data_IF_182451404246
#
_entry.id   IF_182451404246
#
_cell.length_a   1.000
_cell.length_b   1.000
_cell.length_c   1.000
_cell.angle_alpha   90.00
_cell.angle_beta   90.00
_cell.angle_gamma   90.00
#
_symmetry.space_group_name_H-M   'P 1'
#
loop_
_entity.id
_entity.type
_entity.pdbx_description
1 polymer ?
#
# COMPACT_ATOMS: atom_id res chain seq x y z
N UNK A 1 57.87 21.95 32.69
CA UNK A 1 57.78 21.64 31.34
C UNK A 1 56.15 20.35 31.34
N UNK A 2 55.34 21.06 31.98
CA UNK A 2 53.87 20.65 32.18
C UNK A 2 52.39 20.68 31.54
N UNK A 3 52.58 22.33 30.96
CA UNK A 3 51.87 23.58 30.87
C UNK A 3 51.06 23.62 29.03
N UNK A 4 51.92 22.46 28.19
CA UNK A 4 51.57 22.70 26.31
C UNK A 4 51.04 21.53 26.43
N UNK A 5 50.57 19.86 27.23
CA UNK A 5 49.99 18.80 26.63
C UNK A 5 48.27 19.14 26.65
N UNK A 6 48.17 20.20 28.09
CA UNK A 6 46.69 20.32 28.22
C UNK A 6 46.15 21.33 27.42
N UNK A 7 46.40 22.37 26.18
CA UNK A 7 46.04 22.85 25.62
C UNK A 7 45.26 22.30 23.97
N UNK A 8 46.22 21.08 23.53
CA UNK A 8 46.11 20.17 22.79
C UNK A 8 44.69 19.06 22.71
N UNK A 9 44.49 19.34 23.53
CA UNK A 9 42.76 18.31 24.26
C UNK A 9 42.02 18.75 24.21
N UNK A 10 42.06 20.24 24.49
CA UNK A 10 40.78 21.23 25.31
C UNK A 10 40.27 21.04 23.28
N UNK A 11 40.92 21.40 22.35
CA UNK A 11 40.39 21.65 20.70
C UNK A 11 40.15 20.70 20.38
N UNK A 12 39.71 19.06 20.71
CA UNK A 12 39.81 18.15 19.81
C UNK A 12 38.67 17.71 20.38
N UNK A 13 37.91 18.06 21.49
CA UNK A 13 36.64 17.22 22.34
C UNK A 13 35.30 18.45 21.34
N UNK A 14 35.64 19.64 21.45
CA UNK A 14 34.66 20.35 20.88
C UNK A 14 34.30 20.07 19.37
N UNK A 15 35.56 19.97 18.76
CA UNK A 15 35.66 19.35 17.16
C UNK A 15 34.92 17.76 16.89
N UNK A 16 35.24 16.80 17.56
CA UNK A 16 34.20 15.63 17.81
C UNK A 16 32.95 15.60 17.87
N UNK A 17 32.94 16.74 18.93
CA UNK A 17 31.39 16.89 19.29
C UNK A 17 30.35 17.81 18.14
N UNK A 18 31.29 18.78 17.35
CA UNK A 18 30.97 19.35 16.02
C UNK A 18 30.42 18.40 15.54
N UNK A 19 31.32 17.31 15.06
CA UNK A 19 31.40 16.34 13.79
C UNK A 19 30.33 15.45 14.50
N UNK A 20 29.55 14.76 15.57
CA UNK A 20 29.01 14.01 15.93
C UNK A 20 27.42 14.80 15.99
N UNK A 21 27.29 15.88 16.11
CA UNK A 21 25.98 16.63 16.23
C UNK A 21 25.59 16.99 14.47
N UNK A 22 26.50 16.66 13.39
CA UNK A 22 26.17 16.79 12.14
C UNK A 22 25.58 15.28 11.41
N UNK A 23 25.56 14.18 12.44
CA UNK A 23 24.85 13.01 11.68
C UNK A 23 23.47 12.91 11.71
N UNK A 24 22.93 13.64 12.50
CA UNK A 24 21.32 13.43 12.69
C UNK A 24 20.93 14.02 11.65
N UNK A 25 21.06 14.35 10.32
CA UNK A 25 20.05 14.21 9.12
C UNK A 25 19.32 13.09 8.94
N UNK A 26 18.65 12.20 9.66
CA UNK A 26 17.23 11.50 9.15
C UNK A 26 16.06 12.43 8.37
N UNK A 27 16.91 12.58 7.01
CA UNK A 27 16.01 12.90 6.21
C UNK A 27 14.44 11.87 6.55
N UNK A 28 13.54 12.33 6.42
CA UNK A 28 12.19 11.16 6.27
C UNK A 28 11.88 11.23 4.60
N UNK A 29 12.73 9.67 4.64
CA UNK A 29 12.55 9.94 3.01
C UNK A 29 11.60 9.76 2.67
N UNK A 30 10.70 10.58 1.66
CA UNK A 30 9.75 10.70 0.83
C UNK A 30 9.75 9.34 0.37
N UNK A 31 8.48 8.25 0.61
CA UNK A 31 8.49 6.84 0.33
C UNK A 31 8.25 7.05 -1.46
N UNK A 32 9.90 6.72 -2.20
CA UNK A 32 10.08 7.19 -3.41
C UNK A 32 8.87 5.89 -4.48
N UNK A 33 7.77 5.34 -3.93
CA UNK A 33 7.04 4.09 -4.50
C UNK A 33 6.44 5.07 -5.89
N UNK A 34 6.20 4.56 -6.50
CA UNK A 34 5.11 4.75 -7.26
C UNK A 34 3.69 4.11 -7.79
N UNK A 35 3.88 3.20 -7.05
CA UNK A 35 2.26 2.62 -6.09
C UNK A 35 2.36 1.22 -5.12
N UNK A 36 1.63 1.17 -4.67
CA UNK A 36 1.15 -0.37 -4.31
C UNK A 36 0.21 -1.06 -4.53
N UNK A 37 0.79 -1.93 -4.84
CA UNK A 37 -0.35 -3.30 -5.64
C UNK A 37 -0.92 -4.07 -4.24
N UNK A 38 -2.11 -3.74 -4.16
CA UNK A 38 -2.98 -5.04 -3.45
C UNK A 38 -3.25 -5.90 -3.54
N UNK A 39 -3.73 -6.30 -4.86
CA UNK A 39 -3.36 -7.74 -5.12
C UNK A 39 -2.40 -8.92 -4.84
N UNK A 40 -1.18 -8.11 -4.92
CA UNK A 40 0.17 -8.28 -4.42
C UNK A 40 0.58 -8.74 -2.70
N UNK A 41 -0.82 -8.37 -2.19
CA UNK A 41 -0.01 -8.33 -0.72
C UNK A 41 0.45 -7.23 -0.47
N UNK A 42 -0.06 -5.99 -1.34
CA UNK A 42 0.58 -4.40 -1.31
C UNK A 42 2.14 -4.48 -1.66
N UNK A 43 2.17 -5.24 -2.61
CA UNK A 43 3.30 -4.98 -3.19
C UNK A 43 3.81 -3.71 -3.73
N UNK A 44 4.85 -3.00 -3.79
CA UNK A 44 5.33 -1.97 -3.87
C UNK A 44 6.48 -1.81 -5.17
N UNK A 45 6.06 -0.99 -6.24
CA UNK A 45 6.78 -0.44 -7.16
C UNK A 45 7.56 0.45 -7.50
N UNK A 46 8.92 0.35 -7.96
CA UNK A 46 9.95 1.50 -7.65
C UNK A 46 10.76 1.86 -9.01
N UNK A 47 10.81 3.00 -9.88
CA UNK A 47 11.42 3.13 -10.88
C UNK A 47 12.92 3.56 -9.89
N UNK A 48 14.16 2.16 -10.50
CA UNK A 48 15.70 2.84 -9.60
C UNK A 48 16.60 3.27 -10.46
N UNK A 49 17.73 3.83 -9.94
CA UNK A 49 18.68 4.16 -11.16
C UNK A 49 20.02 3.21 -10.72
N UNK A 50 21.08 3.31 -11.09
CA UNK A 50 22.37 2.52 -11.62
C UNK A 50 22.55 1.36 -10.22
N UNK A 51 22.26 1.97 -9.57
CA UNK A 51 22.46 0.99 -7.76
C UNK A 51 21.44 0.66 -7.09
N UNK A 52 19.92 0.23 -7.89
CA UNK A 52 18.92 0.15 -7.41
C UNK A 52 18.63 0.87 -6.32
N UNK A 53 18.85 2.20 -6.32
CA UNK A 53 18.07 3.31 -5.36
C UNK A 53 16.92 3.81 -5.86
N UNK A 54 15.70 3.89 -5.08
CA UNK A 54 14.77 4.58 -5.61
C UNK A 54 15.09 5.61 -6.20
N UNK A 55 14.64 6.18 -7.76
CA UNK A 55 14.66 7.36 -8.16
C UNK A 55 13.57 7.78 -8.69
N UNK A 56 13.49 8.75 -9.51
CA UNK A 56 12.37 9.59 -10.43
C UNK A 56 12.35 9.39 -11.54
N UNK A 57 13.70 8.58 -11.95
CA UNK A 57 13.86 8.07 -13.36
C UNK A 57 14.40 6.13 -13.40
N UNK A 58 13.60 5.31 -14.56
CA UNK A 58 14.16 4.50 -14.20
C UNK A 58 15.39 4.24 -15.39
N UNK A 59 15.79 4.95 -16.45
CA UNK A 59 16.43 4.53 -17.31
C UNK A 59 18.42 4.82 -16.67
N UNK A 60 18.40 5.04 -15.31
CA UNK A 60 19.81 4.56 -15.08
C UNK A 60 19.63 3.04 -14.58
N UNK A 61 18.49 2.51 -13.95
CA UNK A 61 18.70 1.29 -13.27
C UNK A 61 17.59 0.36 -13.66
N UNK A 62 16.34 0.71 -13.97
CA UNK A 62 14.93 -0.10 -14.23
C UNK A 62 13.61 -0.03 -13.68
N UNK A 63 13.26 -0.84 -13.57
CA UNK A 63 11.71 -0.59 -12.43
C UNK A 63 11.94 -2.07 -11.71
N UNK A 64 11.68 -1.81 -10.39
CA UNK A 64 11.71 -2.75 -9.59
C UNK A 64 10.26 -3.12 -8.90
N UNK A 65 10.41 -4.34 -8.51
CA UNK A 65 8.50 -4.32 -7.63
C UNK A 65 9.55 -5.45 -6.33
N UNK A 66 9.24 -4.86 -5.35
CA UNK A 66 8.99 -5.53 -3.99
C UNK A 66 7.62 -6.20 -3.16
N UNK A 67 7.75 -7.35 -2.05
CA UNK A 67 6.84 -7.32 -1.34
C UNK A 67 6.57 -5.83 -0.61
N UNK A 68 5.31 -5.82 0.45
CA UNK A 68 5.12 -4.83 0.85
C UNK A 68 6.47 -4.46 1.90
N UNK A 69 7.08 -5.34 2.16
CA UNK A 69 8.19 -4.85 3.35
C UNK A 69 9.40 -4.36 2.56
N UNK A 70 9.67 -4.36 1.55
CA UNK A 70 10.64 -4.11 0.50
C UNK A 70 11.88 -4.75 0.69
N UNK A 71 11.54 -5.92 1.19
CA UNK A 71 12.59 -7.35 1.77
C UNK A 71 13.16 -7.56 0.46
N UNK A 72 11.62 -8.26 -0.16
CA UNK A 72 11.94 -9.00 -1.37
C UNK A 72 11.99 -8.73 -2.57
N UNK A 73 12.61 -9.22 -3.66
CA UNK A 73 12.28 -8.56 -4.98
C UNK A 73 11.44 -9.87 -6.04
N UNK A 74 10.22 -8.97 -6.19
CA UNK A 74 9.62 -9.64 -7.00
C UNK A 74 9.82 -9.98 -8.24
N UNK A 75 10.25 -8.64 -8.80
CA UNK A 75 10.93 -8.56 -10.45
C UNK A 75 11.65 -7.72 -9.98
N UNK A 76 12.24 -7.24 -11.36
CA UNK A 76 13.22 -6.49 -11.69
C UNK A 76 13.59 -6.38 -13.36
N UNK A 77 13.25 -5.01 -13.95
CA UNK A 77 13.19 -5.27 -15.44
C UNK A 77 14.68 -4.16 -15.58
N UNK A 78 15.61 -4.26 -15.77
CA UNK A 78 16.92 -3.14 -16.25
C UNK A 78 15.82 -2.42 -17.31
N UNK A 79 16.78 -1.12 -16.98
CA UNK A 79 16.38 0.17 -18.27
C UNK A 79 16.91 -0.47 -19.63
N UNK A 80 17.71 -1.41 -19.76
CA UNK A 80 18.13 -2.07 -21.11
C UNK A 80 16.97 -2.46 -21.83
N UNK A 81 16.13 -3.47 -20.78
CA UNK A 81 15.29 -4.44 -21.58
C UNK A 81 13.90 -3.50 -21.74
N UNK A 82 13.82 -2.06 -20.70
CA UNK A 82 12.68 -1.27 -20.98
C UNK A 82 13.23 -0.54 -22.57
N UNK A 83 14.15 0.08 -22.96
CA UNK A 83 14.40 0.76 -23.30
C UNK A 83 14.67 0.43 -25.31
N UNK A 84 14.71 -1.02 -24.78
CA UNK A 84 14.62 -2.39 -25.86
C UNK A 84 13.07 -2.11 -26.98
N UNK A 85 11.98 -1.30 -25.99
CA UNK A 85 10.52 -1.36 -26.01
C UNK A 85 10.40 0.21 -26.12
N UNK A 86 11.08 0.99 -26.27
CA UNK A 86 10.74 2.54 -26.77
C UNK A 86 9.56 2.95 -27.40
N UNK A 87 8.81 4.08 -27.66
CA UNK A 87 7.47 4.58 -28.32
C UNK A 87 8.52 5.16 -29.39
N UNK A 88 7.55 5.37 -30.54
CA UNK A 88 5.92 4.84 -30.63
C UNK A 88 6.19 3.40 -30.71
N UNK A 89 5.48 2.38 -29.66
CA UNK A 89 5.36 0.94 -30.32
C UNK A 89 4.21 0.62 -30.73
N UNK A 90 4.67 -0.50 -31.67
CA UNK A 90 3.04 -0.87 -33.14
C UNK A 90 2.19 -1.65 -32.17
N UNK A 91 2.81 -2.35 -30.58
CA UNK A 91 2.20 -3.31 -30.31
C UNK A 91 2.82 -3.34 -28.86
N UNK A 92 1.68 -4.41 -28.02
CA UNK A 92 2.08 -4.33 -26.53
C UNK A 92 3.47 -5.27 -26.44
N UNK A 93 4.90 -4.78 -26.16
CA UNK A 93 5.96 -5.10 -25.84
C UNK A 93 6.12 -6.08 -24.20
N UNK A 94 6.33 -7.27 -23.79
CA UNK A 94 6.79 -7.58 -22.67
C UNK A 94 8.48 -7.45 -22.61
N UNK A 95 8.64 -6.97 -21.39
CA UNK A 95 10.16 -6.47 -21.42
C UNK A 95 10.75 -7.15 -20.03
N UNK A 96 9.44 -8.17 -19.38
CA UNK A 96 10.48 -8.76 -18.05
C UNK A 96 9.21 -9.54 -17.31
N UNK A 97 9.64 -10.61 -16.79
CA UNK A 97 9.03 -11.73 -16.39
C UNK A 97 9.78 -12.47 -15.10
N UNK A 98 9.03 -12.62 -13.78
CA UNK A 98 9.41 -13.19 -12.68
C UNK A 98 8.29 -13.32 -11.72
N UNK A 99 8.87 -14.82 -11.48
CA UNK A 99 7.90 -14.92 -10.01
C UNK A 99 6.14 -14.38 -10.21
N UNK A 100 5.65 -15.26 -11.75
CA UNK A 100 4.42 -15.11 -12.10
C UNK A 100 3.60 -13.26 -12.42
N UNK A 101 4.86 -12.34 -12.20
CA UNK A 101 4.48 -11.12 -12.81
C UNK A 101 5.11 -11.04 -13.98
N UNK A 102 4.97 -10.38 -15.03
CA UNK A 102 4.83 -9.77 -16.23
C UNK A 102 4.74 -8.30 -16.44
N UNK A 103 5.91 -7.65 -16.08
CA UNK A 103 5.55 -6.10 -17.27
C UNK A 103 6.21 -5.96 -18.70
N UNK A 104 5.08 -4.95 -19.06
CA UNK A 104 4.57 -4.61 -20.19
C UNK A 104 4.79 -3.44 -20.48
N UNK A 105 5.32 -2.93 -21.75
CA UNK A 105 4.86 -1.72 -22.12
C UNK A 105 4.11 -1.34 -23.62
N UNK A 106 2.97 -0.75 -23.46
CA UNK A 106 1.93 -0.52 -24.25
C UNK A 106 1.92 0.29 -25.33
N UNK A 107 1.15 0.26 -26.47
CA UNK A 107 1.51 1.01 -27.47
C UNK A 107 -0.22 1.90 -26.91
N UNK A 108 0.50 3.09 -27.76
CA UNK A 108 1.71 3.70 -28.72
C UNK A 108 2.66 4.18 -27.86
N UNK A 109 1.89 4.63 -26.27
CA UNK A 109 2.88 5.48 -25.87
C UNK A 109 3.63 4.92 -24.83
N UNK A 110 3.91 3.96 -24.55
CA UNK A 110 4.89 3.34 -24.13
C UNK A 110 4.71 2.96 -22.35
N UNK A 111 3.23 3.34 -22.42
CA UNK A 111 2.47 3.10 -20.83
C UNK A 111 3.39 2.09 -20.25
N UNK A 112 3.30 1.71 -18.82
CA UNK A 112 3.82 0.33 -18.36
C UNK A 112 2.54 -0.49 -17.62
N UNK A 113 2.58 -1.75 -17.94
CA UNK A 113 1.55 -2.51 -17.44
C UNK A 113 2.20 -3.49 -16.76
N UNK A 114 1.97 -3.71 -15.18
CA UNK A 114 2.09 -4.80 -14.62
C UNK A 114 0.68 -6.31 -14.61
N UNK A 115 1.56 -7.04 -15.03
CA UNK A 115 0.26 -8.08 -15.33
C UNK A 115 0.58 -9.04 -13.92
N UNK A 116 -0.05 -9.70 -13.40
CA UNK A 116 0.10 -11.27 -12.40
C UNK A 116 -1.52 -11.82 -11.93
N UNK A 117 -1.62 -12.51 -10.96
CA UNK A 117 -2.46 -12.92 -10.44
C UNK A 117 -3.22 -13.44 -9.30
N UNK A 118 -4.48 -13.23 -8.92
CA UNK A 118 -4.88 -13.39 -7.98
C UNK A 118 -4.97 -14.61 -7.26
N UNK A 119 -5.04 -14.92 -5.89
CA UNK A 119 -4.43 -16.60 -5.27
C UNK A 119 -6.36 -17.27 -5.99
N UNK A 120 -6.89 -16.54 -6.40
CA UNK A 120 -8.14 -17.49 -7.02
C UNK A 120 -7.72 -17.37 -8.71
N UNK A 121 -6.52 -17.37 -8.76
CA UNK A 121 -6.13 -17.78 -10.99
C UNK A 121 -6.85 -16.63 -11.65
N UNK A 122 -7.46 -15.39 -10.94
CA UNK A 122 -7.84 -14.44 -11.92
C UNK A 122 -6.80 -13.34 -11.96
N UNK A 123 -6.93 -12.51 -13.05
CA UNK A 123 -5.76 -11.75 -13.75
C UNK A 123 -5.71 -10.27 -13.02
N UNK A 124 -4.63 -9.51 -12.70
CA UNK A 124 -5.10 -8.32 -12.68
C UNK A 124 -3.92 -7.60 -13.05
N UNK A 125 -4.38 -6.49 -13.78
CA UNK A 125 -3.60 -5.67 -14.47
C UNK A 125 -3.48 -4.58 -13.98
N UNK A 126 -2.05 -3.59 -13.81
CA UNK A 126 -1.86 -2.42 -12.84
C UNK A 126 -0.81 -1.25 -14.30
N UNK A 127 -1.52 -0.27 -14.27
CA UNK A 127 -1.18 0.67 -15.67
C UNK A 127 -0.86 1.91 -14.81
N UNK A 128 0.65 2.61 -15.60
CA UNK A 128 0.87 3.63 -14.62
C UNK A 128 2.22 4.61 -15.99
N UNK A 129 2.34 5.81 -16.14
CA UNK A 129 2.95 6.30 -16.93
C UNK A 129 4.30 6.39 -16.88
N UNK A 130 4.81 6.69 -15.64
CA UNK A 130 5.97 7.83 -14.88
C UNK A 130 6.20 7.26 -14.04
N UNK A 131 7.44 7.48 -13.21
CA UNK A 131 7.99 7.52 -12.21
C UNK A 131 7.58 8.50 -10.66
N UNK A 132 6.69 9.07 -11.07
CA UNK A 132 6.11 10.26 -10.40
C UNK A 132 6.13 9.28 -8.92
N UNK A 133 5.98 9.86 -7.99
CA UNK A 133 5.57 8.77 -6.30
C UNK A 133 4.05 9.16 -6.50
N UNK A 134 3.25 8.51 -6.27
CA UNK A 134 2.22 8.61 -5.19
C UNK A 134 2.30 8.82 -4.15
N UNK A 135 1.93 10.20 -3.45
CA UNK A 135 1.75 10.72 -2.03
C UNK A 135 1.22 9.53 -1.28
N UNK A 136 1.72 9.57 -0.67
CA UNK A 136 1.33 8.37 0.67
C UNK A 136 -0.31 8.40 0.96
N UNK A 137 -0.95 7.13 0.63
CA UNK A 137 -2.41 7.46 0.94
C UNK A 137 -2.49 8.02 1.97
N UNK A 138 -2.82 8.96 2.21
CA UNK A 138 -3.81 9.97 2.86
C UNK A 138 -3.77 8.81 4.41
N UNK A 139 -3.34 9.02 5.72
CA UNK A 139 -3.61 8.27 6.55
C UNK A 139 -5.40 8.74 6.59
N UNK A 140 -6.35 7.46 6.83
CA UNK A 140 -7.78 7.84 6.23
C UNK A 140 -8.40 9.20 7.91
N UNK A 141 -8.16 10.45 7.45
CA UNK A 141 -9.22 11.27 8.00
C UNK A 141 -10.15 10.48 8.82
N UNK A 142 -9.99 10.55 10.61
CA UNK A 142 -10.69 9.86 11.18
C UNK A 142 -11.82 9.84 10.91
N UNK A 143 -12.71 8.91 10.33
CA UNK A 143 -14.19 9.17 9.99
C UNK A 143 -15.12 9.67 11.14
N UNK A 144 -15.35 11.33 11.34
CA UNK A 144 -16.08 11.45 12.28
C UNK A 144 -17.13 10.85 13.52
N UNK A 145 -16.98 10.16 14.37
CA UNK A 145 -17.55 8.71 14.73
C UNK A 145 -19.43 8.89 14.19
N UNK A 146 -19.68 7.69 13.03
CA UNK A 146 -21.24 7.98 12.52
C UNK A 146 -21.73 7.20 13.97
N UNK A 147 -22.61 8.24 14.49
CA UNK A 147 -23.48 7.91 15.48
C UNK A 147 -24.60 6.72 15.09
N UNK A 148 -23.98 5.32 14.45
CA UNK A 148 -25.31 4.74 13.84
C UNK A 148 -25.35 3.48 15.05
N UNK A 149 -25.00 3.95 16.23
CA UNK A 149 -25.78 3.26 17.49
C UNK A 149 -26.06 3.93 18.55
N UNK A 150 -27.27 5.67 17.51
CA UNK A 150 -28.34 5.76 18.18
C UNK A 150 -29.29 5.16 18.10
N UNK A 151 -29.60 3.78 18.88
CA UNK A 151 -31.54 3.76 18.54
C UNK A 151 -32.24 4.61 18.71
N UNK A 152 -33.26 5.43 18.00
CA UNK A 152 -34.21 6.39 18.68
C UNK A 152 -34.94 5.76 19.77
N UNK A 153 -35.11 6.54 20.67
CA UNK A 153 -35.23 6.92 21.81
C UNK A 153 -36.94 6.67 21.74
N UNK A 154 -37.43 5.72 21.78
CA UNK A 154 -39.02 5.22 21.55
C UNK A 154 -39.51 5.47 23.17
N UNK A 155 -40.37 7.11 23.12
CA UNK A 155 -40.87 7.60 23.84
C UNK A 155 -42.82 6.70 24.16
N UNK A 156 -42.65 5.90 25.67
CA UNK A 156 -43.67 5.48 25.12
C UNK A 156 -44.77 5.83 25.22
N UNK A 157 -45.98 5.86 24.17
CA UNK A 157 -46.73 6.33 23.98
C UNK A 157 -47.64 5.25 24.32
N UNK A 158 -48.58 4.89 25.51
CA UNK A 158 -50.53 4.62 25.57
C UNK A 158 -49.87 3.19 25.90
N UNK A 159 -49.96 2.34 26.79
CA UNK A 159 -50.54 0.74 27.39
C UNK A 159 -51.60 0.72 26.15
N UNK A 160 -51.55 0.10 25.76
CA UNK A 160 -52.98 -0.58 24.88
C UNK A 160 -52.98 -2.09 25.61
N UNK A 161 -53.85 -1.78 26.75
CA UNK A 161 -54.28 -3.39 27.74
C UNK A 161 -54.26 -4.97 26.75
N UNK A 162 -53.39 -5.28 26.20
CA UNK A 162 -53.34 -6.81 25.50
C UNK A 162 -51.98 -7.60 25.68
N UNK A 163 -51.18 -8.28 26.37
CA UNK A 163 -50.30 -8.71 26.77
C UNK A 163 -48.93 -9.23 25.79
N UNK A 164 -49.27 -8.68 24.33
CA UNK A 164 -48.15 -9.02 23.69
C UNK A 164 -46.43 -7.94 23.84
N UNK A 165 -45.92 -8.57 24.18
CA UNK A 165 -44.65 -7.40 24.74
C UNK A 165 -44.26 -6.98 22.84
N UNK A 166 -43.90 -6.10 22.07
CA UNK A 166 -43.75 -5.46 20.73
C UNK A 166 -42.43 -6.03 20.89
N UNK A 167 -42.11 -6.65 19.52
CA UNK A 167 -40.66 -7.04 19.49
C UNK A 167 -39.48 -5.77 19.54
N UNK A 168 -38.41 -6.29 20.04
CA UNK A 168 -37.20 -5.07 20.13
C UNK A 168 -36.66 -4.41 18.91
N UNK A 169 -37.45 -3.45 18.84
CA UNK A 169 -36.84 -3.08 17.54
C UNK A 169 -35.05 -3.00 16.99
N UNK A 170 -34.64 -3.75 18.20
CA UNK A 170 -32.82 -3.89 17.85
C UNK A 170 -32.58 -5.41 17.72
N UNK A 171 -33.83 -6.25 17.30
CA UNK A 171 -33.82 -7.93 17.05
C UNK A 171 -34.20 -7.50 15.49
N UNK A 172 -33.03 -8.08 14.58
CA UNK A 172 -32.71 -8.54 13.11
C UNK A 172 -34.40 -9.31 13.14
N UNK A 173 -34.90 -9.32 12.03
CA UNK A 173 -36.45 -10.04 11.47
C UNK A 173 -35.57 -11.35 11.22
N UNK A 174 -36.51 -12.45 12.03
CA UNK A 174 -36.26 -14.13 11.88
C UNK A 174 -36.21 -14.11 10.13
N UNK A 175 -34.95 -14.95 9.35
CA UNK A 175 -34.55 -14.93 8.15
C UNK A 175 -35.38 -16.28 7.92
N UNK A 176 -36.24 -16.02 7.35
CA UNK A 176 -37.64 -16.42 7.02
C UNK A 176 -37.13 -17.15 5.21
N UNK A 177 -36.13 -18.20 4.82
CA UNK A 177 -35.93 -18.51 4.07
C UNK A 177 -35.74 -20.44 4.05
N UNK A 178 -35.68 -21.09 2.30
CA UNK A 178 -35.30 -22.40 2.80
C UNK A 178 -34.00 -23.01 3.24
N UNK A 179 -33.36 -22.22 3.56
CA UNK A 179 -31.64 -22.17 3.52
C UNK A 179 -31.38 -22.00 5.32
N UNK A 180 -32.25 -22.08 6.22
CA UNK A 180 -32.59 -21.82 7.69
C UNK A 180 -31.16 -22.81 8.34
N UNK A 181 -30.20 -23.14 8.19
CA UNK A 181 -29.28 -24.08 8.75
C UNK A 181 -29.35 -23.77 10.60
N UNK A 182 -29.33 -24.84 10.91
CA UNK A 182 -29.36 -24.76 12.28
C UNK A 182 -28.26 -25.23 12.88
N UNK A 183 -26.92 -24.52 13.29
CA UNK A 183 -25.97 -25.36 14.26
C UNK A 183 -25.28 -24.30 14.81
N UNK A 184 -25.34 -24.50 16.18
CA UNK A 184 -23.95 -23.86 17.46
C UNK A 184 -22.83 -24.24 16.74
N UNK A 185 -22.25 -23.12 16.08
CA UNK A 185 -21.09 -22.87 16.34
C UNK A 185 -20.64 -21.47 15.22
N UNK A 186 -19.67 -20.48 15.37
CA UNK A 186 -18.83 -19.49 14.61
C UNK A 186 -19.19 -19.21 13.59
N UNK A 187 -19.77 -17.98 13.44
CA UNK A 187 -18.96 -16.78 12.94
C UNK A 187 -20.34 -17.18 11.43
N UNK A 188 -21.27 -17.30 10.99
CA UNK A 188 -21.86 -16.68 9.50
C UNK A 188 -23.70 -16.68 9.39
N UNK A 189 -24.03 -15.56 9.16
CA UNK A 189 -24.17 -15.09 7.69
C UNK A 189 -24.23 -13.60 7.46
N UNK A 190 -24.41 -13.39 6.60
CA UNK A 190 -24.31 -12.50 5.77
C UNK A 190 -26.07 -12.46 5.24
N UNK A 191 -26.65 -11.33 5.70
CA UNK A 191 -27.50 -11.07 4.96
C UNK A 191 -27.61 -10.21 3.31
N UNK A 192 -27.09 -10.90 2.16
CA UNK A 192 -27.37 -9.71 0.62
C UNK A 192 -29.13 -9.99 0.71
N UNK A 193 -29.04 -8.70 -0.63
CA UNK A 193 -30.40 -8.70 -1.23
C UNK A 193 -30.00 -9.56 -2.26
#
# INVERSE_FOLDING_TARGET
MHSQLATKWLLLIPLVLLLLLAVSVTQAQEDSRINRVDPLGGATIYCVGANNIPNTDWTQGGILVTNINGSETLLFVSAADIQAASPPLEENVKVGMANGLSLYRLAPDGTFQLNGFYPDGKLFEFQWTDCNPISAPSEPEPEPENNRNRCPEVIPQGVTAFGEIPPDPCDPPPCTGPYAFNEVTRFGTICPV
#
